data_IF_204471068644
#
_entry.id   IF_204471068644
#
_cell.length_a   1.000
_cell.length_b   1.000
_cell.length_c   1.000
_cell.angle_alpha   90.00
_cell.angle_beta   90.00
_cell.angle_gamma   90.00
#
_symmetry.space_group_name_H-M   'P 1'
#
loop_
_entity.id
_entity.type
_entity.pdbx_description
1 polymer ?
#
# COMPACT_ATOMS: atom_id res chain seq x y z
N UNK A 1 -4.72 -7.18 16.88
CA UNK A 1 -6.11 -6.28 17.61
C UNK A 1 -6.81 -7.51 18.71
N UNK A 2 -7.55 -8.51 18.38
CA UNK A 2 -8.01 -8.84 19.22
C UNK A 2 -7.35 -9.37 20.63
N UNK A 3 -5.96 -9.56 20.55
CA UNK A 3 -5.48 -10.11 21.57
C UNK A 3 -5.18 -9.42 22.66
N UNK A 4 -5.66 -7.70 22.30
CA UNK A 4 -5.11 -6.39 23.06
C UNK A 4 -5.69 -6.93 24.67
N UNK A 5 -7.41 -6.70 24.74
CA UNK A 5 -7.89 -6.88 25.74
C UNK A 5 -9.18 -7.47 25.56
N UNK A 6 -9.72 -7.78 26.59
CA UNK A 6 -11.22 -8.72 26.53
C UNK A 6 -12.54 -7.77 25.76
N UNK A 7 -12.56 -6.46 25.75
CA UNK A 7 -12.92 -5.51 25.42
C UNK A 7 -13.12 -5.66 23.89
N UNK A 8 -11.63 -5.74 23.21
CA UNK A 8 -10.92 -6.08 21.92
C UNK A 8 -11.75 -7.27 21.10
N UNK A 9 -11.84 -8.29 22.44
CA UNK A 9 -11.88 -9.85 21.64
C UNK A 9 -14.02 -9.77 21.48
N UNK A 10 -14.43 -9.07 22.63
CA UNK A 10 -16.15 -8.71 22.34
C UNK A 10 -16.49 -8.20 21.42
N UNK A 11 -15.67 -7.18 20.95
CA UNK A 11 -16.43 -6.37 19.97
C UNK A 11 -15.45 -6.08 18.43
N UNK A 12 -14.35 -7.01 18.72
CA UNK A 12 -13.22 -6.86 17.76
C UNK A 12 -13.74 -7.51 16.63
N UNK A 13 -13.88 -6.94 14.78
CA UNK A 13 -13.76 -7.95 13.86
C UNK A 13 -12.45 -7.14 13.14
N UNK A 14 -11.41 -8.45 12.67
CA UNK A 14 -10.06 -8.11 12.04
C UNK A 14 -10.65 -8.38 10.72
N UNK A 15 -10.22 -7.83 9.55
CA UNK A 15 -9.99 -8.21 8.09
C UNK A 15 -8.90 -8.21 7.76
N UNK A 16 -7.97 -9.36 7.00
CA UNK A 16 -6.46 -9.00 6.66
C UNK A 16 -6.24 -10.14 5.61
N UNK A 17 -5.50 -10.18 5.20
CA UNK A 17 -4.58 -11.27 3.58
C UNK A 17 -3.29 -11.10 4.10
N UNK A 18 -2.88 -12.22 3.31
CA UNK A 18 -1.58 -12.62 2.70
C UNK A 18 -0.65 -11.52 2.05
N UNK A 19 -2.26 -10.57 1.19
CA UNK A 19 -1.66 -10.29 -0.17
C UNK A 19 -0.82 -8.82 -0.39
N UNK A 20 -0.69 -8.07 0.64
CA UNK A 20 0.26 -7.25 0.51
C UNK A 20 1.35 -7.20 0.88
N UNK A 21 1.74 -8.54 2.30
CA UNK A 21 2.66 -8.68 2.79
C UNK A 21 3.72 -10.24 1.76
N UNK A 22 2.95 -10.65 1.24
CA UNK A 22 4.01 -11.87 0.24
C UNK A 22 3.48 -11.50 -0.92
N UNK A 23 2.89 -10.45 -1.28
CA UNK A 23 2.89 -9.94 -2.96
C UNK A 23 2.20 -10.81 -3.82
N UNK A 24 0.98 -11.92 -3.21
CA UNK A 24 0.27 -12.63 -3.85
C UNK A 24 -1.40 -11.99 -3.76
N UNK A 25 -1.61 -10.54 -4.32
CA UNK A 25 -2.77 -10.17 -4.43
C UNK A 25 -3.50 -10.71 -5.59
N UNK A 26 -2.90 -11.33 -6.40
CA UNK A 26 -3.66 -11.67 -7.77
C UNK A 26 -4.32 -13.11 -7.43
N UNK A 27 -3.86 -13.89 -5.96
CA UNK A 27 -4.90 -14.87 -6.22
C UNK A 27 -5.80 -14.66 -5.03
N UNK A 28 -6.70 -13.52 -4.88
CA UNK A 28 -7.85 -12.87 -4.35
C UNK A 28 -8.23 -13.83 -3.01
N UNK A 29 -7.71 -13.96 -1.99
CA UNK A 29 -8.18 -14.37 -0.55
C UNK A 29 -8.09 -13.49 0.34
N UNK A 30 -8.80 -13.41 1.64
CA UNK A 30 -9.11 -12.64 2.51
C UNK A 30 -9.50 -13.00 3.79
N UNK A 31 -9.02 -12.83 4.84
CA UNK A 31 -10.00 -13.79 6.19
C UNK A 31 -10.51 -12.24 7.14
N UNK A 32 -11.65 -13.01 7.40
CA UNK A 32 -12.21 -11.73 8.45
C UNK A 32 -12.32 -13.07 9.98
N UNK A 33 -11.85 -12.50 10.74
CA UNK A 33 -11.58 -13.02 11.98
C UNK A 33 -12.57 -12.25 12.92
N UNK A 34 -13.14 -13.32 13.95
CA UNK A 34 -14.30 -12.84 15.92
C UNK A 34 -13.70 -13.97 16.49
N UNK A 35 -13.88 -13.32 17.32
CA UNK A 35 -13.43 -14.26 18.80
C UNK A 35 -15.10 -13.84 19.74
N UNK A 36 -16.08 -12.90 18.93
CA UNK A 36 -17.38 -13.18 19.83
C UNK A 36 -18.33 -13.93 18.60
N UNK A 37 -19.31 -14.76 19.20
CA UNK A 37 -20.44 -15.65 19.01
C UNK A 37 -21.29 -14.84 18.32
N UNK A 38 -21.64 -13.88 18.85
CA UNK A 38 -22.52 -12.86 18.09
C UNK A 38 -22.42 -12.08 16.98
N UNK A 39 -20.91 -11.48 16.68
CA UNK A 39 -20.42 -11.58 15.80
C UNK A 39 -20.41 -12.70 14.35
N UNK A 40 -19.75 -13.79 14.94
CA UNK A 40 -20.08 -14.45 13.92
C UNK A 40 -21.12 -15.09 13.70
N UNK A 41 -22.45 -14.89 14.21
CA UNK A 41 -24.01 -15.43 14.17
C UNK A 41 -24.36 -14.92 12.93
N UNK A 42 -23.64 -13.09 13.02
CA UNK A 42 -23.67 -12.32 11.97
C UNK A 42 -23.02 -12.22 10.72
N UNK A 43 -21.89 -12.86 11.13
CA UNK A 43 -21.05 -12.84 9.66
C UNK A 43 -21.51 -14.39 8.68
N UNK A 44 -22.08 -15.39 9.89
CA UNK A 44 -22.98 -16.19 8.77
C UNK A 44 -24.03 -15.81 7.98
N UNK A 45 -24.60 -14.66 8.32
CA UNK A 45 -25.65 -14.17 7.42
C UNK A 45 -25.17 -13.90 6.02
N UNK A 46 -24.21 -13.64 6.12
CA UNK A 46 -23.55 -13.16 4.59
C UNK A 46 -23.75 -13.93 3.22
N UNK A 47 -24.03 -13.87 2.16
CA UNK A 47 -25.06 -14.23 0.98
C UNK A 47 -23.26 -15.69 0.88
N UNK A 48 -23.99 -16.39 0.30
CA UNK A 48 -23.01 -17.89 0.31
C UNK A 48 -21.73 -17.24 -0.91
N UNK A 49 -22.24 -16.59 -1.67
CA UNK A 49 -21.54 -15.89 -2.93
C UNK A 49 -20.13 -15.09 -2.58
N UNK A 50 -20.25 -14.65 -1.42
CA UNK A 50 -18.79 -13.65 -0.36
C UNK A 50 -17.84 -15.29 -0.52
N UNK A 51 -18.02 -15.97 0.41
CA UNK A 51 -17.45 -17.57 0.46
C UNK A 51 -16.93 -18.30 -0.28
N UNK A 52 -17.70 -18.50 -1.47
CA UNK A 52 -17.50 -19.18 -2.64
C UNK A 52 -16.36 -18.20 -3.27
N UNK A 53 -16.22 -17.05 -3.31
CA UNK A 53 -15.38 -16.34 -4.75
C UNK A 53 -14.11 -16.05 -3.77
N UNK A 54 -14.34 -16.77 -2.76
CA UNK A 54 -12.24 -16.99 -2.67
C UNK A 54 -11.68 -17.76 -3.24
N UNK A 55 -10.66 -17.82 -3.67
CA UNK A 55 -9.39 -18.28 -4.52
C UNK A 55 -8.99 -19.80 -3.44
N UNK A 56 -9.14 -20.90 -3.59
CA UNK A 56 -8.65 -21.99 -3.08
C UNK A 56 -7.22 -21.70 -3.32
N UNK A 57 -6.74 -21.60 -4.68
CA UNK A 57 -5.01 -21.62 -4.70
C UNK A 57 -5.07 -20.28 -4.01
N UNK A 58 -5.67 -19.40 -3.34
CA UNK A 58 -5.44 -18.20 -2.46
C UNK A 58 -5.70 -18.49 -1.23
N UNK A 59 -5.98 -19.41 -0.88
CA UNK A 59 -6.36 -19.63 0.96
C UNK A 59 -4.88 -20.74 0.99
N UNK A 60 -4.46 -21.64 0.26
CA UNK A 60 -3.73 -22.15 0.12
C UNK A 60 -2.16 -21.59 0.38
N UNK A 61 -2.21 -20.63 -0.68
CA UNK A 61 -0.85 -19.71 -0.45
C UNK A 61 -1.21 -18.53 0.50
N UNK A 62 -2.05 -18.33 1.36
CA UNK A 62 -2.36 -17.91 2.38
C UNK A 62 -1.54 -18.67 3.51
N UNK A 63 -1.79 -19.38 3.47
CA UNK A 63 -1.69 -20.87 4.52
C UNK A 63 0.04 -21.08 4.98
N UNK A 64 0.27 -21.12 3.97
CA UNK A 64 1.59 -21.26 3.52
C UNK A 64 2.63 -20.12 3.73
N UNK A 65 2.20 -18.65 3.45
CA UNK A 65 2.87 -17.30 3.35
C UNK A 65 2.66 -17.29 5.30
N UNK A 66 1.92 -17.50 5.87
CA UNK A 66 1.62 -17.22 7.20
C UNK A 66 2.37 -18.44 7.92
N UNK A 67 2.54 -19.31 7.79
CA UNK A 67 3.41 -20.87 7.73
C UNK A 67 4.87 -20.41 8.08
N UNK A 68 5.52 -20.28 6.61
CA UNK A 68 6.26 -20.55 6.35
C UNK A 68 7.14 -19.07 5.52
N UNK A 69 6.66 -18.25 5.23
CA UNK A 69 6.77 -16.80 4.39
C UNK A 69 7.87 -15.82 5.42
N UNK A 70 7.70 -15.85 6.44
CA UNK A 70 8.61 -15.02 7.48
C UNK A 70 10.18 -14.64 6.79
N UNK A 71 10.75 -15.29 6.41
CA UNK A 71 12.32 -14.91 6.61
C UNK A 71 12.14 -13.83 5.07
N UNK A 72 11.29 -14.64 3.77
CA UNK A 72 11.02 -13.84 2.88
C UNK A 72 10.30 -12.61 2.87
N UNK A 73 9.27 -12.12 3.90
CA UNK A 73 9.07 -11.04 4.36
C UNK A 73 9.96 -10.05 4.91
N UNK A 74 10.83 -10.42 5.92
CA UNK A 74 11.35 -10.09 6.62
C UNK A 74 12.70 -9.17 5.66
N UNK A 75 13.13 -10.18 4.80
CA UNK A 75 14.07 -9.61 3.88
C UNK A 75 13.42 -8.48 3.05
N UNK A 76 11.89 -8.56 2.32
CA UNK A 76 11.23 -7.66 1.80
C UNK A 76 11.14 -6.47 2.51
N UNK A 77 10.65 -6.32 3.78
CA UNK A 77 10.86 -5.29 4.67
C UNK A 77 11.96 -4.50 4.90
N UNK A 78 13.40 -5.28 4.60
CA UNK A 78 14.42 -4.47 4.64
C UNK A 78 14.65 -3.86 3.22
N UNK A 79 14.47 -4.64 2.33
CA UNK A 79 14.68 -3.63 1.29
C UNK A 79 13.27 -2.43 1.07
N UNK A 80 12.68 -2.61 1.45
CA UNK A 80 11.30 -1.52 1.42
C UNK A 80 12.28 -0.29 2.52
N UNK A 81 12.18 -0.46 3.63
CA UNK A 81 12.87 0.51 4.34
C UNK A 81 14.16 1.34 3.94
N UNK A 82 14.98 1.06 3.04
CA UNK A 82 16.03 1.43 2.25
C UNK A 82 15.37 1.74 1.63
N UNK A 83 14.54 1.64 0.06
CA UNK A 83 13.66 2.13 -0.40
C UNK A 83 13.19 3.55 -0.39
N UNK A 84 12.40 3.17 0.60
CA UNK A 84 11.67 4.56 1.41
C UNK A 84 12.58 5.34 1.74
N UNK A 85 13.52 5.18 2.46
CA UNK A 85 14.77 6.14 2.99
C UNK A 85 15.26 7.07 1.99
N UNK A 86 15.85 6.12 1.08
CA UNK A 86 16.45 6.44 -0.51
C UNK A 86 15.55 7.72 -1.45
N UNK A 87 14.28 7.31 -1.02
CA UNK A 87 13.55 8.19 -2.09
C UNK A 87 12.92 9.16 -1.06
N UNK A 88 13.30 9.19 0.08
CA UNK A 88 13.06 10.34 0.64
C UNK A 88 14.17 11.04 0.58
N UNK A 89 15.61 10.73 0.48
CA UNK A 89 16.53 11.48 0.38
C UNK A 89 16.93 11.98 -1.17
N UNK A 90 15.93 11.80 -2.01
CA UNK A 90 16.69 11.73 -3.17
C UNK A 90 15.38 13.12 -3.35
N UNK A 91 14.03 12.95 -2.89
CA UNK A 91 12.86 14.42 -2.67
C UNK A 91 13.68 15.83 -2.29
N UNK A 92 14.55 15.37 -1.22
CA UNK A 92 15.10 16.26 -0.36
C UNK A 92 16.28 17.21 -1.31
N UNK A 93 16.57 16.08 -2.12
CA UNK A 93 17.89 16.92 -2.30
C UNK A 93 17.68 17.46 -4.11
N UNK A 94 17.05 16.73 -4.62
CA UNK A 94 16.26 17.08 -6.37
C UNK A 94 15.06 18.37 -6.12
N UNK A 95 14.22 17.56 -5.24
CA UNK A 95 12.60 18.68 -5.39
C UNK A 95 12.98 19.15 -3.78
N UNK A 96 13.34 20.12 -3.50
CA UNK A 96 13.35 20.21 -1.80
C UNK A 96 11.71 21.12 -1.59
N UNK A 97 10.86 21.33 -2.43
CA UNK A 97 9.63 22.06 -2.39
C UNK A 97 8.37 20.94 -2.21
N UNK A 98 8.92 19.76 -2.91
CA UNK A 98 7.96 18.66 -2.56
C UNK A 98 7.54 18.01 -0.95
N UNK A 99 6.52 18.10 -0.50
CA UNK A 99 6.37 17.53 0.92
C UNK A 99 5.92 16.46 0.94
N UNK A 100 7.08 15.00 1.88
CA UNK A 100 6.38 13.76 2.33
C UNK A 100 6.99 14.02 3.43
N UNK A 101 7.00 12.55 4.19
CA UNK A 101 7.22 12.12 4.81
C UNK A 101 7.38 10.52 5.24
N UNK A 102 8.44 10.27 6.03
CA UNK A 102 8.78 8.97 6.33
C UNK A 102 7.77 8.24 6.28
N UNK A 103 6.90 6.78 5.68
CA UNK A 103 6.04 5.92 5.83
C UNK A 103 6.43 5.41 7.03
N UNK A 104 5.50 5.04 8.23
CA UNK A 104 5.97 4.37 9.08
C UNK A 104 5.11 3.01 8.64
N UNK A 105 5.03 2.62 7.42
CA UNK A 105 4.05 0.84 7.06
C UNK A 105 3.82 1.53 5.61
N UNK A 106 3.65 -0.19 5.21
CA UNK A 106 3.25 0.09 3.51
C UNK A 106 4.67 -0.01 2.94
N UNK A 107 4.19 0.11 1.27
CA UNK A 107 5.35 0.74 0.45
C UNK A 107 5.28 1.28 -0.49
N UNK A 108 4.30 2.51 -0.01
CA UNK A 108 3.82 3.58 -0.77
C UNK A 108 3.94 5.28 0.06
N UNK A 109 4.70 6.21 -0.89
CA UNK A 109 4.83 7.29 -0.53
C UNK A 109 3.73 8.85 -0.58
N UNK A 110 3.48 9.07 0.40
CA UNK A 110 2.02 10.24 -0.37
C UNK A 110 3.54 12.20 -0.49
N UNK A 111 2.87 12.63 -2.14
CA UNK A 111 3.95 13.23 -2.19
C UNK A 111 2.93 14.18 -2.88
N UNK A 112 3.18 15.63 -1.87
CA UNK A 112 2.30 16.99 -2.05
C UNK A 112 3.11 17.53 -2.68
N UNK A 113 2.45 17.61 -4.00
CA UNK A 113 3.09 18.63 -5.18
C UNK A 113 2.94 19.69 -5.36
N UNK A 114 1.79 20.47 -4.46
CA UNK A 114 1.41 21.71 -4.65
C UNK A 114 2.25 22.78 -5.00
N UNK A 115 3.55 23.03 -4.98
CA UNK A 115 4.37 23.77 -4.94
C UNK A 115 5.09 24.04 -6.74
N UNK A 116 5.07 22.49 -7.10
CA UNK A 116 5.62 22.37 -8.43
C UNK A 116 4.90 23.01 -9.43
N UNK A 117 3.46 23.35 -9.34
CA UNK A 117 2.57 24.06 -9.59
C UNK A 117 2.16 23.29 -11.58
N UNK A 118 2.03 22.03 -11.34
CA UNK A 118 1.90 21.14 -12.36
C UNK A 118 0.21 20.90 -13.39
N UNK A 119 -0.02 21.89 -12.60
CA UNK A 119 -2.02 22.08 -13.03
C UNK A 119 -2.57 21.40 -12.45
N UNK A 120 -4.01 21.08 -12.82
CA UNK A 120 -5.22 20.40 -11.71
C UNK A 120 -4.94 19.17 -11.53
N UNK A 121 -3.99 18.70 -12.72
CA UNK A 121 -3.50 16.63 -11.99
C UNK A 121 -2.24 16.62 -12.69
N UNK A 122 -1.40 17.02 -11.42
CA UNK A 122 0.05 16.39 -11.76
C UNK A 122 0.17 15.11 -11.66
N UNK A 123 -0.24 14.11 -11.85
CA UNK A 123 -0.09 13.13 -11.97
C UNK A 123 -0.09 12.82 -13.18
N UNK A 124 -1.10 13.28 -14.19
CA UNK A 124 -1.42 13.27 -15.79
C UNK A 124 -0.07 14.47 -16.23
N UNK A 125 0.20 14.72 -15.70
CA UNK A 125 1.55 16.13 -16.28
C UNK A 125 2.39 15.75 -16.23
N UNK A 126 2.92 14.45 -15.03
CA UNK A 126 4.35 14.20 -14.89
C UNK A 126 4.00 12.83 -15.75
N UNK A 127 3.33 12.26 -16.17
CA UNK A 127 2.74 10.71 -17.01
C UNK A 127 3.38 11.26 -18.66
N UNK A 128 2.64 12.92 -18.66
CA UNK A 128 2.81 13.11 -19.93
C UNK A 128 4.53 13.51 -20.69
N UNK A 129 4.95 14.84 -19.39
CA UNK A 129 6.02 14.94 -19.78
C UNK A 129 7.41 13.97 -19.51
N UNK A 130 7.31 13.63 -18.05
CA UNK A 130 8.00 12.85 -17.41
C UNK A 130 8.08 11.36 -18.00
N UNK A 131 7.03 10.90 -18.61
CA UNK A 131 6.87 9.39 -18.38
C UNK A 131 6.41 8.28 -17.36
N UNK A 132 6.44 8.80 -15.97
CA UNK A 132 6.18 8.43 -14.55
C UNK A 132 4.90 8.57 -14.76
N UNK A 133 4.38 7.47 -14.15
CA UNK A 133 3.10 7.08 -13.93
C UNK A 133 3.03 6.67 -12.46
N UNK A 134 1.80 7.70 -11.88
CA UNK A 134 1.47 7.77 -10.41
C UNK A 134 0.26 7.80 -10.57
N UNK A 135 -0.49 6.83 -9.05
CA UNK A 135 -1.26 7.29 -8.25
C UNK A 135 -2.35 8.72 -8.47
N UNK A 136 -3.31 9.00 -8.95
CA UNK A 136 -3.87 10.51 -8.81
C UNK A 136 -4.52 10.61 -7.06
N UNK A 137 -3.99 11.80 -6.74
CA UNK A 137 -4.55 11.87 -5.37
C UNK A 137 -6.12 12.24 -5.37
N UNK A 138 -6.26 12.99 -6.40
CA UNK A 138 -8.06 12.92 -6.72
C UNK A 138 -8.84 11.52 -6.28
N UNK A 139 -7.99 10.57 -6.37
CA UNK A 139 -8.46 9.60 -6.31
C UNK A 139 -8.81 9.09 -5.25
N UNK A 140 -8.31 9.62 -3.71
CA UNK A 140 -7.96 9.14 -2.58
C UNK A 140 -8.87 10.49 -1.71
N UNK A 141 -9.73 11.47 -2.50
CA UNK A 141 -10.62 12.70 -1.79
C UNK A 141 -9.95 13.59 -2.65
N UNK A 142 -10.77 14.69 -1.86
CA UNK A 142 -11.42 16.00 -3.07
C UNK A 142 -10.25 17.07 -2.75
N UNK A 143 -9.78 16.74 -1.55
CA UNK A 143 -8.75 17.63 -1.01
C UNK A 143 -7.40 17.52 -1.46
N UNK A 144 -7.16 16.49 -1.96
CA UNK A 144 -6.28 15.31 -2.36
C UNK A 144 -5.15 15.97 -4.02
N UNK A 145 -6.32 16.77 -4.81
CA UNK A 145 -6.15 17.41 -5.73
C UNK A 145 -4.13 17.38 -6.30
N UNK A 146 -3.78 18.26 -5.90
CA UNK A 146 -1.98 18.37 -5.93
C UNK A 146 -1.51 16.94 -4.85
N UNK A 147 -1.71 16.02 -5.08
CA UNK A 147 -0.86 14.82 -4.37
C UNK A 147 -1.24 13.74 -5.52
N UNK A 148 0.55 13.02 -5.30
CA UNK A 148 0.44 11.36 -5.87
C UNK A 148 0.87 10.49 -4.95
N UNK A 149 0.52 9.18 -5.17
CA UNK A 149 1.07 8.08 -4.29
C UNK A 149 2.18 7.51 -5.47
N UNK A 150 3.02 7.03 -4.69
CA UNK A 150 4.43 6.80 -5.63
C UNK A 150 4.66 5.46 -4.82
N UNK A 151 4.78 4.36 -5.43
CA UNK A 151 5.36 2.90 -4.92
C UNK A 151 6.88 3.23 -5.03
N UNK A 152 7.45 2.79 -3.88
CA UNK A 152 8.36 2.08 -3.66
C UNK A 152 9.20 0.97 -3.96
N UNK A 153 7.89 -0.24 -3.94
CA UNK A 153 8.34 -1.83 -4.25
C UNK A 153 8.39 -2.18 -5.62
N UNK A 154 9.88 -1.56 -5.47
CA UNK A 154 10.97 -1.73 -7.21
C UNK A 154 12.11 -1.41 -6.75
N UNK A 155 12.99 -1.19 -7.87
CA UNK A 155 14.27 -1.48 -8.03
C UNK A 155 14.94 -0.12 -7.48
N UNK A 156 15.96 0.03 -6.82
CA UNK A 156 16.39 1.40 -6.50
C UNK A 156 16.90 2.22 -7.57
N UNK A 157 17.07 1.79 -8.99
CA UNK A 157 17.50 2.46 -10.17
C UNK A 157 16.30 2.59 -10.92
N UNK A 158 14.99 2.16 -10.80
CA UNK A 158 13.86 2.38 -11.49
C UNK A 158 13.17 3.59 -10.71
N UNK A 159 13.85 3.56 -9.00
CA UNK A 159 13.04 4.70 -8.16
C UNK A 159 13.91 6.13 -8.49
N UNK A 160 15.35 6.06 -8.55
CA UNK A 160 16.30 6.99 -9.06
C UNK A 160 15.78 7.46 -10.09
N UNK A 161 15.62 6.89 -11.16
CA UNK A 161 14.92 7.09 -12.89
C UNK A 161 13.67 7.69 -12.52
N UNK A 162 13.12 7.30 -12.06
CA UNK A 162 11.63 8.06 -11.80
C UNK A 162 11.87 9.48 -11.21
N UNK A 163 12.89 9.57 -9.89
CA UNK A 163 13.09 10.90 -9.65
C UNK A 163 13.68 11.89 -11.13
N UNK A 164 14.45 11.57 -11.22
CA UNK A 164 15.68 12.27 -12.70
C UNK A 164 14.20 12.51 -13.58
N UNK A 165 13.43 11.32 -13.89
CA UNK A 165 12.47 12.09 -14.82
C UNK A 165 11.61 13.04 -14.64
N UNK A 166 10.65 12.82 -13.14
CA UNK A 166 10.22 14.01 -12.88
C UNK A 166 11.20 15.36 -12.57
N UNK A 167 12.73 15.30 -12.05
CA UNK A 167 13.09 16.47 -12.50
C UNK A 167 13.17 17.35 -13.53
N UNK A 168 13.65 15.97 -14.29
CA UNK A 168 13.96 16.89 -15.62
C UNK A 168 12.32 17.41 -16.65
N UNK A 169 11.39 17.13 -16.42
CA UNK A 169 9.86 17.32 -16.99
C UNK A 169 9.67 18.41 -16.35
N UNK A 170 9.87 19.72 -15.01
CA UNK A 170 9.65 20.29 -14.68
C UNK A 170 10.04 21.59 -14.99
#
# INVERSE_FOLDING_TARGET
>A
FLTISETAREVGITVTSASKGWNIAGLKSALIVSQNRAIDEVLALMPPAVKFRSSILGAFASAAAFKDGEVWLNSVIDTLEENSLMVHNLLAAKLPSVKTHLPQSSYVAWLDLSALNLGENPAQTLLERGKVAFNAGHMYGAQSTQFVRLNYATSPTILTEAIDRIVKSL
#
